data_IF_253817776758
#
_entry.id   IF_253817776758
#
_cell.length_a   1.000
_cell.length_b   1.000
_cell.length_c   1.000
_cell.angle_alpha   90.00
_cell.angle_beta   90.00
_cell.angle_gamma   90.00
#
_symmetry.space_group_name_H-M   'P 1'
#
loop_
_entity.id
_entity.type
_entity.pdbx_description
1 polymer ?
#
# COMPACT_ATOMS: atom_id res chain seq x y z
N UNK A 1 -19.09 7.37 -12.37
CA UNK A 1 -19.20 8.15 -13.70
C UNK A 1 -18.96 7.11 -14.89
N UNK A 2 -20.26 7.17 -16.35
CA UNK A 2 -19.85 6.34 -17.06
C UNK A 2 -18.43 5.77 -17.79
N UNK A 3 -18.53 4.35 -18.28
CA UNK A 3 -17.01 4.59 -18.99
C UNK A 3 -16.83 4.80 -20.26
N UNK A 4 -16.01 5.54 -20.06
CA UNK A 4 -15.72 6.27 -21.46
C UNK A 4 -14.92 5.27 -22.96
N UNK A 5 -14.74 4.50 -22.46
CA UNK A 5 -13.71 3.58 -23.38
C UNK A 5 -13.96 1.94 -23.05
N UNK A 6 -13.80 1.31 -24.10
CA UNK A 6 -13.70 -0.21 -23.91
C UNK A 6 -13.14 -0.89 -22.80
N UNK A 7 -12.07 -0.53 -22.34
CA UNK A 7 -11.17 -1.14 -21.12
C UNK A 7 -11.91 -0.89 -19.98
N UNK A 8 -12.42 0.43 -19.71
CA UNK A 8 -13.29 0.71 -18.58
C UNK A 8 -14.71 0.35 -18.44
N UNK A 9 -15.36 -0.23 -20.06
CA UNK A 9 -16.55 -1.65 -19.60
C UNK A 9 -16.61 -2.29 -19.50
N UNK A 10 -15.19 -3.31 -19.79
CA UNK A 10 -14.51 -4.55 -19.53
C UNK A 10 -14.66 -4.54 -18.27
N UNK A 11 -13.49 -3.29 -17.71
CA UNK A 11 -13.15 -3.77 -15.83
C UNK A 11 -14.51 -3.42 -15.31
N UNK A 12 -15.27 -2.70 -15.17
CA UNK A 12 -16.75 -2.39 -14.60
C UNK A 12 -17.59 -3.63 -14.79
N UNK A 13 -17.64 -4.50 -15.85
CA UNK A 13 -18.08 -5.55 -15.91
C UNK A 13 -17.72 -6.77 -15.25
N UNK A 14 -16.55 -6.67 -14.83
CA UNK A 14 -15.12 -7.86 -14.24
C UNK A 14 -15.23 -7.29 -12.68
N UNK A 15 -15.74 -6.30 -12.75
CA UNK A 15 -15.73 -5.57 -10.99
C UNK A 15 -17.24 -6.58 -10.35
N UNK A 16 -18.34 -6.72 -11.25
CA UNK A 16 -18.90 -7.41 -10.35
C UNK A 16 -18.64 -8.81 -9.99
N UNK A 17 -17.32 -9.37 -10.55
CA UNK A 17 -17.88 -11.31 -10.46
C UNK A 17 -16.62 -10.88 -9.34
N UNK A 18 -16.17 -9.98 -8.61
CA UNK A 18 -14.94 -10.36 -7.37
C UNK A 18 -15.56 -10.48 -6.38
N UNK A 19 -15.17 -12.12 -6.04
CA UNK A 19 -15.44 -12.67 -4.95
C UNK A 19 -15.56 -11.63 -4.00
N UNK A 20 -16.78 -11.26 -2.46
CA UNK A 20 -16.47 -10.52 -1.37
C UNK A 20 -15.28 -11.20 -0.62
N UNK A 21 -14.89 -9.80 0.20
CA UNK A 21 -13.62 -9.99 1.46
C UNK A 21 -13.67 -11.08 2.39
N UNK A 22 -13.01 -12.20 2.57
CA UNK A 22 -13.20 -13.25 3.43
C UNK A 22 -13.36 -13.22 4.93
N UNK A 23 -13.73 -13.95 5.43
CA UNK A 23 -13.46 -13.13 7.44
C UNK A 23 -12.34 -13.29 7.58
N UNK A 24 -11.50 -14.32 6.95
CA UNK A 24 -9.58 -14.25 7.65
C UNK A 24 -8.90 -13.20 7.08
N UNK A 25 -9.03 -12.42 5.79
CA UNK A 25 -8.44 -10.83 5.58
C UNK A 25 -9.33 -9.90 6.62
N UNK A 26 -10.19 -9.85 7.06
CA UNK A 26 -11.03 -8.85 7.62
C UNK A 26 -10.26 -9.27 9.48
N UNK A 27 -10.24 -10.32 9.63
CA UNK A 27 -9.88 -10.96 10.91
C UNK A 27 -7.85 -10.06 10.87
N UNK A 28 -7.71 -10.70 10.00
CA UNK A 28 -5.88 -10.02 9.75
C UNK A 28 -6.20 -8.78 10.02
N UNK A 29 -6.96 -7.97 8.83
CA UNK A 29 -7.20 -6.50 9.11
C UNK A 29 -7.31 -6.14 10.37
N UNK A 30 -7.93 -6.38 11.68
CA UNK A 30 -8.44 -6.54 12.58
C UNK A 30 -7.01 -6.49 13.62
N UNK A 31 -6.43 -7.67 13.63
CA UNK A 31 -4.76 -7.51 14.39
C UNK A 31 -3.80 -7.09 13.89
N UNK A 32 -3.49 -6.65 12.69
CA UNK A 32 -2.61 -6.23 11.89
C UNK A 32 -2.60 -4.67 12.16
N UNK A 33 -3.51 -4.09 11.83
CA UNK A 33 -3.73 -2.86 11.03
C UNK A 33 -4.21 -1.92 11.65
N UNK A 34 -4.86 -2.00 13.13
CA UNK A 34 -4.99 -1.29 14.37
C UNK A 34 -4.70 -1.60 15.57
N UNK A 35 -4.52 -0.40 16.61
CA UNK A 35 -4.06 -0.55 18.08
C UNK A 35 -4.93 -1.35 18.41
N UNK A 36 -4.18 -2.05 19.60
CA UNK A 36 -5.13 -2.66 20.42
C UNK A 36 -4.93 -2.48 21.99
N UNK A 37 -6.26 -1.87 22.55
CA UNK A 37 -5.88 -1.33 23.58
C UNK A 37 -6.49 -2.19 25.29
N UNK A 38 -6.11 -1.90 26.38
CA UNK A 38 -6.27 -2.87 27.84
C UNK A 38 -7.04 -0.99 28.64
N UNK A 39 -7.86 -1.56 28.43
CA UNK A 39 -8.29 0.50 29.21
C UNK A 39 -8.32 0.18 30.73
N UNK A 40 -7.32 0.23 31.53
CA UNK A 40 -7.00 0.74 32.86
C UNK A 40 -7.83 1.76 33.63
N UNK A 41 -8.25 2.06 34.37
CA UNK A 41 -9.05 2.60 35.90
C UNK A 41 -7.93 3.28 36.87
N UNK A 42 -8.15 4.43 37.57
CA UNK A 42 -7.00 4.46 38.06
C UNK A 42 -6.84 3.49 39.57
N UNK A 43 -7.92 3.29 39.94
CA UNK A 43 -7.90 1.75 40.73
C UNK A 43 -7.36 0.76 40.48
N UNK A 44 -6.83 0.14 39.29
CA UNK A 44 -6.08 -1.20 38.84
C UNK A 44 -6.87 -1.57 38.14
N UNK A 45 -7.80 -1.62 38.15
CA UNK A 45 -9.60 -2.21 37.09
C UNK A 45 -8.68 -2.38 35.51
N UNK A 46 -8.95 -2.98 34.98
CA UNK A 46 -8.21 -2.94 33.62
C UNK A 46 -8.99 -3.94 32.70
N UNK A 47 -9.62 -3.64 31.60
CA UNK A 47 -10.29 -4.20 30.64
C UNK A 47 -9.70 -4.67 29.01
N UNK A 48 -9.73 -5.42 28.61
CA UNK A 48 -9.46 -5.75 27.51
C UNK A 48 -10.80 -5.07 26.70
N UNK A 49 -9.79 -4.22 25.44
CA UNK A 49 -10.78 -3.65 24.15
C UNK A 49 -11.30 -4.44 23.05
N UNK A 50 -10.34 -5.87 23.13
CA UNK A 50 -10.74 -6.60 22.07
C UNK A 50 -12.03 -7.60 22.22
N UNK A 51 -11.46 -7.99 23.85
CA UNK A 51 -12.53 -9.23 24.20
C UNK A 51 -13.83 -9.10 25.44
N UNK A 52 -13.36 -7.62 26.05
CA UNK A 52 -13.91 -7.53 27.45
C UNK A 52 -13.97 -7.52 28.41
N UNK A 53 -12.71 -9.10 28.43
CA UNK A 53 -12.53 -9.80 30.03
C UNK A 53 -11.91 -8.25 30.94
N UNK A 54 -12.00 -8.36 31.47
CA UNK A 54 -11.68 -7.81 32.92
C UNK A 54 -10.45 -8.17 33.82
N UNK A 55 -10.04 -7.63 34.46
CA UNK A 55 -9.05 -8.48 35.65
C UNK A 55 -8.22 -6.64 36.36
N UNK A 56 -7.32 -6.70 37.72
CA UNK A 56 -6.76 -5.82 38.35
C UNK A 56 -5.19 -6.29 38.12
N UNK A 57 -4.62 -4.87 37.38
CA UNK A 57 -3.23 -4.74 36.89
C UNK A 57 -2.63 -4.13 38.02
N UNK A 58 -1.86 -4.81 39.40
CA UNK A 58 -1.37 -4.10 39.90
C UNK A 58 -0.49 -2.84 40.35
N UNK A 59 0.17 -2.67 39.02
CA UNK A 59 1.08 -1.49 38.56
C UNK A 59 0.83 -1.12 37.18
N UNK A 60 0.98 -0.20 36.93
CA UNK A 60 0.86 0.70 35.62
C UNK A 60 2.08 0.31 34.89
N UNK A 61 1.76 -0.57 33.64
CA UNK A 61 3.01 -1.16 32.41
C UNK A 61 2.16 0.08 31.31
N UNK A 62 3.11 0.10 30.53
CA UNK A 62 3.17 0.17 29.02
C UNK A 62 2.29 -0.47 28.10
N UNK A 63 2.66 -1.90 28.38
CA UNK A 63 1.92 -3.14 27.70
C UNK A 63 1.82 -3.71 28.26
N UNK A 64 0.18 -4.53 28.11
CA UNK A 64 0.19 -6.26 28.99
C UNK A 64 -0.02 -7.11 27.77
N UNK A 65 -0.64 -8.26 28.26
CA UNK A 65 -0.81 -9.43 27.47
C UNK A 65 -2.41 -9.72 28.47
N UNK A 66 -3.32 -9.73 27.51
CA UNK A 66 -4.68 -10.15 28.05
C UNK A 66 -4.80 -11.67 28.59
N UNK A 67 -5.51 -11.94 29.26
CA UNK A 67 -5.30 -13.08 30.30
C UNK A 67 -6.19 -13.95 29.49
N UNK A 68 -7.45 -13.56 28.98
CA UNK A 68 -8.28 -14.09 28.18
C UNK A 68 -7.86 -15.07 26.77
N UNK A 69 -7.98 -13.63 26.04
CA UNK A 69 -7.38 -13.87 24.81
C UNK A 69 -5.93 -13.71 23.59
N UNK A 70 -5.40 -13.58 25.23
CA UNK A 70 -3.55 -13.46 24.56
C UNK A 70 -3.47 -12.16 23.97
N UNK A 71 -4.13 -11.57 23.35
CA UNK A 71 -3.85 -9.98 22.54
C UNK A 71 -2.64 -9.69 23.66
N UNK A 72 -1.53 -8.76 22.99
CA UNK A 72 -1.14 -7.85 23.34
C UNK A 72 -1.56 -6.72 23.28
N UNK A 73 -1.34 -5.94 24.07
CA UNK A 73 -2.44 -4.66 24.49
C UNK A 73 -1.44 -3.57 24.81
N UNK A 74 -2.05 -2.65 24.47
CA UNK A 74 -1.37 -1.31 24.82
C UNK A 74 -2.28 -0.41 26.35
N UNK A 75 -1.44 -0.42 27.83
CA UNK A 75 -2.19 0.05 28.36
C UNK A 75 -2.74 1.61 28.04
N UNK A 76 -3.74 1.99 28.46
CA UNK A 76 -4.57 3.48 28.06
C UNK A 76 -5.22 3.58 29.54
N UNK A 77 -4.65 4.54 30.31
CA UNK A 77 -5.21 5.27 31.61
C UNK A 77 -6.75 5.87 31.27
N UNK A 78 -7.51 5.46 31.71
CA UNK A 78 -8.86 6.46 30.57
C UNK A 78 -10.50 5.56 31.38
N UNK A 79 -11.20 6.50 31.72
CA UNK A 79 -12.56 7.13 32.07
C UNK A 79 -13.68 6.24 31.08
N UNK A 80 -12.84 6.75 29.38
CA UNK A 80 -13.51 5.98 28.12
C UNK A 80 -14.16 4.58 28.28
N UNK A 81 -15.25 4.45 27.66
CA UNK A 81 -15.82 3.24 27.22
C UNK A 81 -15.96 2.25 26.51
N UNK A 82 -16.12 3.55 25.29
CA UNK A 82 -16.05 3.33 23.97
C UNK A 82 -14.62 3.75 23.05
N UNK A 83 -14.73 2.87 21.98
CA UNK A 83 -13.55 3.42 21.29
C UNK A 83 -13.69 2.69 19.59
N UNK A 84 -13.96 3.45 18.10
CA UNK A 84 -14.28 3.21 17.21
C UNK A 84 -12.86 3.82 17.01
N UNK A 85 -11.89 2.22 16.09
CA UNK A 85 -11.08 2.96 15.20
C UNK A 85 -11.58 2.33 13.81
N UNK A 86 -10.85 2.98 13.04
CA UNK A 86 -11.10 3.08 11.12
C UNK A 86 -9.50 3.28 11.06
N UNK A 87 -9.58 2.32 9.77
CA UNK A 87 -8.13 1.87 9.49
C UNK A 87 -8.20 1.28 8.18
N UNK A 88 -7.65 1.92 6.86
CA UNK A 88 -7.56 1.63 5.47
C UNK A 88 -6.68 0.19 5.43
N UNK A 89 -7.09 -0.56 4.84
CA UNK A 89 -5.84 -1.97 4.58
C UNK A 89 -6.43 -2.40 2.75
N UNK A 90 -5.18 -3.16 1.94
CA UNK A 90 -5.64 -2.95 0.94
C UNK A 90 -5.51 -4.49 0.50
N UNK A 91 -5.76 -5.48 -0.47
CA UNK A 91 -5.60 -6.64 -0.74
C UNK A 91 -5.52 -6.85 -2.00
N UNK A 92 -4.33 -7.65 -2.50
CA UNK A 92 -3.95 -8.05 -4.15
C UNK A 92 -4.71 -8.95 -4.55
N UNK A 93 -5.20 -9.15 -5.80
CA UNK A 93 -5.46 -10.56 -6.36
C UNK A 93 -5.60 -10.33 -7.99
N UNK A 94 -5.73 -11.51 -8.83
CA UNK A 94 -6.24 -11.49 -9.89
C UNK A 94 -7.42 -11.99 -10.76
N UNK A 95 -7.68 -11.16 -11.27
CA UNK A 95 -8.80 -11.67 -11.96
C UNK A 95 -9.49 -11.59 -13.28
N UNK A 96 -9.37 -12.68 -14.05
CA UNK A 96 -8.80 -13.39 -15.47
C UNK A 96 -7.51 -12.30 -15.80
N UNK A 97 -7.31 -11.70 -16.74
CA UNK A 97 -6.38 -10.86 -17.48
C UNK A 97 -5.83 -9.95 -16.74
N UNK A 98 -6.88 -9.12 -15.56
CA UNK A 98 -6.13 -8.01 -14.85
C UNK A 98 -5.88 -8.35 -13.37
N UNK A 99 -4.72 -7.66 -12.88
CA UNK A 99 -4.26 -7.68 -11.97
C UNK A 99 -5.19 -6.35 -10.91
N UNK A 100 -5.44 -6.77 -9.68
CA UNK A 100 -6.86 -5.96 -9.41
C UNK A 100 -5.83 -5.34 -7.51
N UNK A 101 -5.84 -4.28 -7.05
CA UNK A 101 -5.57 -3.88 -5.80
C UNK A 101 -7.05 -3.38 -5.47
N UNK A 102 -7.47 -3.92 -4.20
CA UNK A 102 -8.90 -4.06 -4.19
C UNK A 102 -8.85 -3.06 -2.58
N UNK A 103 -8.98 -2.15 -2.01
CA UNK A 103 -9.40 -1.07 -1.04
C UNK A 103 -10.11 -0.90 -0.07
N UNK A 104 -9.77 -1.06 1.39
CA UNK A 104 -10.84 -1.23 2.29
C UNK A 104 -10.65 -0.77 3.35
N UNK A 105 -12.11 0.09 3.98
CA UNK A 105 -11.76 0.76 5.59
C UNK A 105 -12.33 -0.39 6.36
N UNK A 106 -11.80 -0.97 7.51
CA UNK A 106 -11.63 -1.72 8.67
C UNK A 106 -12.32 -0.40 9.25
N UNK A 107 -13.54 -0.68 10.34
CA UNK A 107 -14.23 0.04 11.07
C UNK A 107 -14.26 -1.29 12.14
N UNK A 108 -13.33 -0.60 13.74
CA UNK A 108 -13.66 -1.85 14.70
C UNK A 108 -14.51 -1.21 15.97
N UNK A 109 -15.39 -1.54 16.60
CA UNK A 109 -16.18 -0.46 17.66
C UNK A 109 -15.94 -1.50 18.67
N UNK A 110 -15.27 -1.14 19.86
CA UNK A 110 -14.94 -1.68 21.24
C UNK A 110 -15.54 -1.56 22.04
N UNK A 111 -16.02 -1.62 22.94
CA UNK A 111 -16.57 -1.50 24.14
C UNK A 111 -16.38 -2.23 25.14
N UNK A 112 -15.76 -1.26 26.50
CA UNK A 112 -15.65 -2.05 28.21
C UNK A 112 -16.57 -2.84 28.15
N UNK A 113 -15.92 -4.36 28.35
CA UNK A 113 -17.11 -4.91 28.88
C UNK A 113 -17.51 -6.11 27.86
N UNK A 114 -17.39 -5.82 26.18
CA UNK A 114 -18.40 -5.98 25.18
C UNK A 114 -16.79 -6.76 24.59
N UNK A 115 -17.03 -8.15 23.38
CA UNK A 115 -16.51 -8.75 22.25
C UNK A 115 -16.48 -7.47 21.15
N UNK A 116 -15.05 -7.20 20.73
CA UNK A 116 -15.10 -6.30 19.68
C UNK A 116 -15.38 -6.96 18.80
N UNK A 117 -16.68 -5.62 17.52
CA UNK A 117 -17.14 -5.60 16.70
C UNK A 117 -16.12 -5.22 15.47
N UNK A 118 -16.27 -5.79 14.28
CA UNK A 118 -15.55 -5.20 13.40
C UNK A 118 -16.08 -5.76 11.47
N UNK A 119 -15.97 -4.46 10.88
CA UNK A 119 -16.49 -5.19 9.20
C UNK A 119 -15.79 -4.19 8.45
N UNK A 120 -15.86 -4.69 7.50
CA UNK A 120 -14.57 -4.14 6.65
C UNK A 120 -15.66 -3.66 5.33
N UNK A 121 -15.44 -2.22 4.64
CA UNK A 121 -16.16 -1.59 3.57
C UNK A 121 -15.41 -1.69 2.65
N UNK A 122 -15.38 -2.40 1.08
CA UNK A 122 -14.62 -2.35 -0.20
C UNK A 122 -14.94 -0.52 -0.39
N UNK A 123 -14.22 0.25 -0.80
CA UNK A 123 -13.71 1.48 -1.06
C UNK A 123 -13.79 1.53 -2.28
N UNK A 124 -12.71 0.90 -2.80
CA UNK A 124 -12.59 1.03 -4.31
C UNK A 124 -11.26 -0.12 -4.61
N UNK A 125 -11.29 -0.05 -6.25
CA UNK A 125 -10.44 -0.75 -6.82
C UNK A 125 -9.38 -0.42 -7.67
N UNK A 126 -8.03 -0.59 -8.14
CA UNK A 126 -7.15 -0.40 -8.71
C UNK A 126 -7.24 -1.56 -9.81
N UNK A 127 -7.40 -1.29 -11.18
CA UNK A 127 -7.36 -2.38 -12.02
C UNK A 127 -6.09 -2.39 -12.80
N UNK A 128 -5.20 -2.87 -13.56
CA UNK A 128 -4.36 -2.86 -14.75
C UNK A 128 -4.31 -4.14 -15.52
N UNK A 129 -4.03 -3.92 -16.61
CA UNK A 129 -4.08 -5.13 -17.86
C UNK A 129 -2.81 -5.25 -18.08
N UNK A 130 -2.33 -5.93 -18.83
CA UNK A 130 -1.34 -6.55 -19.03
C UNK A 130 0.00 -5.78 -19.43
N UNK A 131 -0.86 -4.74 -20.16
CA UNK A 131 0.11 -3.33 -20.62
C UNK A 131 -0.01 -2.47 -19.64
N UNK A 132 -0.32 -2.50 -18.50
CA UNK A 132 0.26 -1.43 -17.08
C UNK A 132 -0.86 -0.41 -17.79
N UNK A 133 -1.87 -0.36 -18.44
CA UNK A 133 -3.12 0.23 -17.99
C UNK A 133 -3.81 0.14 -17.11
N UNK A 134 -4.45 1.51 -16.36
CA UNK A 134 -4.70 1.47 -15.01
C UNK A 134 -6.11 2.46 -15.25
N UNK A 135 -7.03 1.85 -14.65
CA UNK A 135 -8.72 2.23 -14.33
C UNK A 135 -8.69 2.40 -12.85
N UNK A 136 -9.92 2.60 -12.59
CA UNK A 136 -10.57 2.99 -10.99
C UNK A 136 -11.92 2.31 -11.19
N UNK A 137 -12.58 2.06 -10.27
CA UNK A 137 -13.91 1.76 -9.68
C UNK A 137 -13.74 1.95 -8.31
N UNK A 138 -14.90 3.08 -7.52
CA UNK A 138 -14.88 3.07 -6.58
C UNK A 138 -16.05 3.59 -6.06
N UNK A 139 -16.44 3.48 -4.87
CA UNK A 139 -17.20 4.55 -4.24
C UNK A 139 -17.06 6.06 -4.41
N UNK A 140 -17.76 6.74 -4.74
CA UNK A 140 -17.71 8.54 -4.60
C UNK A 140 -16.60 8.61 -3.49
N UNK A 141 -15.88 9.17 -3.50
CA UNK A 141 -15.35 10.43 -2.61
C UNK A 141 -16.52 12.00 -2.67
N UNK A 142 -16.89 12.33 -1.48
CA UNK A 142 -17.50 12.97 -0.85
C UNK A 142 -16.66 14.58 -0.35
N UNK A 143 -17.07 15.90 -1.02
CA UNK A 143 -16.03 16.85 -0.04
C UNK A 143 -15.92 16.38 1.21
N UNK A 144 -14.96 16.35 1.81
CA UNK A 144 -15.18 16.27 3.61
C UNK A 144 -13.43 16.25 3.78
N UNK A 145 -13.03 16.69 4.84
CA UNK A 145 -11.68 17.26 5.69
C UNK A 145 -11.20 16.33 5.74
N UNK A 146 -11.86 15.06 6.31
CA UNK A 146 -11.08 13.66 6.50
C UNK A 146 -10.91 12.81 5.19
N UNK A 147 -9.77 11.57 5.10
CA UNK A 147 -10.00 10.66 4.12
C UNK A 147 -11.23 9.98 4.15
N UNK A 148 -11.80 9.79 5.18
CA UNK A 148 -13.02 8.90 4.79
C UNK A 148 -14.45 8.81 4.59
N UNK A 149 -14.30 10.35 3.92
CA UNK A 149 -15.80 10.83 3.48
C UNK A 149 -16.13 10.65 2.22
N UNK A 150 -16.67 8.96 2.30
CA UNK A 150 -16.80 8.28 0.88
C UNK A 150 -18.51 8.49 0.76
N UNK A 151 -19.05 8.18 -0.30
CA UNK A 151 -20.66 7.97 -0.17
C UNK A 151 -20.89 6.59 0.12
N UNK A 152 -20.98 6.36 1.16
CA UNK A 152 -21.07 4.10 1.65
C UNK A 152 -22.32 3.89 0.82
N UNK A 153 -23.40 4.28 0.73
CA UNK A 153 -24.31 4.03 -0.01
C UNK A 153 -24.31 3.79 -1.67
N UNK A 154 -23.58 4.85 -2.10
CA UNK A 154 -23.28 4.59 -3.53
C UNK A 154 -23.07 3.31 -4.30
N UNK A 155 -23.17 3.25 -5.63
CA UNK A 155 -22.24 2.05 -6.32
C UNK A 155 -20.83 2.11 -6.72
N UNK A 156 -19.98 1.65 -6.47
CA UNK A 156 -19.00 1.13 -7.05
C UNK A 156 -18.99 1.51 -8.49
N UNK A 157 -18.21 2.52 -9.34
CA UNK A 157 -18.07 2.77 -10.92
C UNK A 157 -17.27 3.31 -11.01
N UNK A 158 -17.31 3.83 -12.12
CA UNK A 158 -15.65 4.12 -12.57
C UNK A 158 -15.62 5.83 -12.50
N UNK A 159 -13.85 5.60 -11.82
CA UNK A 159 -13.79 7.30 -11.28
C UNK A 159 -12.63 7.47 -11.77
N UNK A 160 -12.11 8.82 -11.75
CA UNK A 160 -10.76 9.14 -11.70
C UNK A 160 -10.32 9.40 -10.74
N UNK A 161 -8.83 9.28 -10.55
CA UNK A 161 -7.65 8.70 -9.38
C UNK A 161 -8.11 10.34 -8.68
N UNK A 162 -7.56 10.38 -7.42
CA UNK A 162 -7.60 11.19 -6.17
C UNK A 162 -6.25 11.14 -5.45
N UNK A 163 -6.43 12.14 -4.55
CA UNK A 163 -5.21 11.93 -3.65
C UNK A 163 -5.69 10.85 -2.18
N UNK A 164 -7.15 10.45 -2.26
CA UNK A 164 -7.75 9.58 -1.30
C UNK A 164 -7.49 8.26 -1.38
N UNK A 165 -7.87 7.90 -3.03
CA UNK A 165 -7.86 6.43 -3.37
C UNK A 165 -5.99 5.95 -3.11
N UNK A 166 -5.13 7.08 -3.88
CA UNK A 166 -3.77 6.76 -3.67
C UNK A 166 -3.33 6.96 -2.35
N UNK A 167 -3.74 7.66 -1.33
CA UNK A 167 -3.30 7.79 0.32
C UNK A 167 -3.87 6.18 0.85
N UNK A 168 -5.03 5.80 0.44
CA UNK A 168 -5.23 3.79 0.62
C UNK A 168 -4.37 3.10 0.10
N UNK A 169 -3.57 3.54 -1.09
CA UNK A 169 -2.55 2.32 -1.36
C UNK A 169 -1.23 2.17 -0.75
N UNK A 170 -0.79 3.06 0.10
CA UNK A 170 0.00 2.98 1.25
C UNK A 170 -0.40 2.25 2.44
N UNK A 171 -1.73 2.10 2.57
CA UNK A 171 -1.90 1.01 3.34
C UNK A 171 -1.15 -0.39 3.44
N UNK A 172 -1.03 -1.23 4.79
CA UNK A 172 -0.53 -2.60 4.75
C UNK A 172 -1.53 -3.41 3.46
N UNK A 173 -1.18 -4.44 2.92
CA UNK A 173 -1.87 -5.09 1.88
C UNK A 173 -1.52 -6.68 3.14
N UNK A 174 -3.04 -7.43 2.38
CA UNK A 174 -3.12 -8.86 3.41
C UNK A 174 -1.59 -9.72 2.47
N UNK A 175 -1.30 -10.14 3.00
CA UNK A 175 -0.06 -10.91 2.67
C UNK A 175 0.22 -12.29 1.99
N UNK A 176 -1.16 -12.78 1.90
CA UNK A 176 -1.70 -13.64 1.12
C UNK A 176 -2.33 -13.39 -0.06
N UNK A 177 -1.65 -13.50 -1.07
CA UNK A 177 -2.65 -12.60 -2.47
C UNK A 177 -2.06 -13.01 -3.89
N UNK A 178 -2.75 -13.18 -4.77
CA UNK A 178 -2.41 -13.55 -6.22
C UNK A 178 -1.79 -12.17 -7.05
N UNK A 179 -1.36 -12.37 -7.63
CA UNK A 179 -0.35 -11.77 -9.24
C UNK A 179 -0.84 -12.40 -9.98
N UNK A 180 -0.75 -11.59 -11.10
CA UNK A 180 -0.94 -12.38 -12.96
C UNK A 180 0.68 -12.85 -13.20
N UNK A 181 1.07 -13.83 -14.09
CA UNK A 181 1.89 -14.46 -14.49
C UNK A 181 2.90 -13.57 -14.98
N UNK A 182 1.97 -12.56 -16.18
CA UNK A 182 2.73 -11.38 -16.53
C UNK A 182 3.62 -10.43 -15.60
N UNK A 183 3.17 -10.16 -14.28
CA UNK A 183 3.83 -9.48 -13.25
C UNK A 183 4.66 -10.65 -12.81
N UNK A 184 4.49 -11.55 -12.74
CA UNK A 184 5.54 -12.99 -12.04
C UNK A 184 6.81 -12.80 -12.84
N UNK A 185 6.51 -12.81 -14.44
CA UNK A 185 7.74 -12.79 -15.32
C UNK A 185 8.31 -11.79 -15.53
N UNK A 186 7.45 -10.56 -15.08
CA UNK A 186 8.69 -8.81 -15.15
C UNK A 186 9.60 -9.16 -13.49
N UNK A 187 9.13 -9.83 -12.37
CA UNK A 187 10.21 -9.93 -11.82
C UNK A 187 9.62 -9.87 -10.87
N UNK A 188 8.66 -9.34 -10.47
CA UNK A 188 7.78 -9.84 -9.21
C UNK A 188 7.86 -10.64 -7.85
N UNK A 189 8.79 -10.21 -6.71
CA UNK A 189 8.79 -11.47 -5.65
C UNK A 189 7.96 -11.50 -4.55
N UNK A 190 6.76 -10.48 -4.45
CA UNK A 190 5.71 -10.75 -3.26
C UNK A 190 6.49 -9.29 -2.68
N UNK A 191 7.48 -8.39 -2.88
CA UNK A 191 7.96 -7.74 -1.92
C UNK A 191 7.18 -6.09 -3.13
N UNK A 192 6.82 -5.07 -1.92
CA UNK A 192 6.84 -3.98 -2.65
C UNK A 192 7.58 -3.00 -2.69
N UNK A 193 8.92 -3.55 -1.97
CA UNK A 193 10.32 -2.58 -1.83
C UNK A 193 9.99 -1.22 -1.48
N UNK A 194 9.08 -0.68 -0.35
CA UNK A 194 8.50 0.58 -0.13
C UNK A 194 7.82 1.31 -1.36
N UNK A 195 7.83 0.62 -2.45
CA UNK A 195 6.52 1.71 -3.64
C UNK A 195 5.63 1.16 -3.19
N UNK A 196 4.96 2.21 -3.80
CA UNK A 196 3.09 1.79 -3.82
C UNK A 196 2.61 0.87 -5.02
N UNK A 197 2.18 -0.21 -4.60
CA UNK A 197 1.50 -0.82 -5.31
C UNK A 197 0.93 -0.32 -6.50
N UNK A 198 0.85 0.93 -6.70
CA UNK A 198 -0.07 1.78 -7.99
C UNK A 198 0.99 2.88 -8.91
N UNK A 199 2.25 2.41 -8.63
CA UNK A 199 3.51 2.97 -8.94
C UNK A 199 4.57 1.40 -9.80
N UNK A 200 4.34 0.83 -8.84
CA UNK A 200 5.23 -0.07 -8.86
C UNK A 200 4.56 -1.52 -9.72
N UNK A 201 3.21 -1.59 -9.97
CA UNK A 201 2.61 -2.47 -10.38
C UNK A 201 2.17 -2.08 -12.53
N UNK A 202 1.72 -0.81 -12.38
CA UNK A 202 2.11 -0.42 -13.75
C UNK A 202 3.23 -0.19 -14.31
N UNK A 203 4.55 -0.01 -13.58
CA UNK A 203 5.73 -0.07 -13.88
C UNK A 203 6.48 -0.74 -14.39
N UNK A 204 6.06 -1.95 -13.88
CA UNK A 204 6.82 -3.41 -14.00
C UNK A 204 5.65 -4.17 -15.03
N UNK A 205 4.87 -3.83 -15.50
CA UNK A 205 4.11 -3.75 -16.89
C UNK A 205 4.26 -3.41 -17.62
N UNK A 206 4.38 -2.34 -17.72
CA UNK A 206 4.65 -1.17 -18.89
C UNK A 206 6.05 -0.35 -19.03
N UNK A 207 7.21 -1.35 -18.90
CA UNK A 207 8.35 -0.61 -18.78
C UNK A 207 9.58 -1.27 -18.05
N UNK A 208 9.91 -2.08 -19.61
CA UNK A 208 11.21 -3.20 -19.37
C UNK A 208 12.52 -2.70 -18.53
N UNK A 209 12.37 -1.35 -18.25
CA UNK A 209 13.82 -0.94 -17.50
C UNK A 209 13.37 -1.04 -15.84
N UNK A 210 12.12 -1.16 -15.53
CA UNK A 210 11.71 -1.29 -14.16
C UNK A 210 11.97 -2.68 -13.71
N UNK A 211 11.65 -3.61 -14.82
CA UNK A 211 11.89 -5.10 -15.25
C UNK A 211 13.35 -5.50 -14.92
N UNK A 212 14.07 -4.62 -15.35
CA UNK A 212 15.54 -4.46 -15.79
C UNK A 212 16.46 -4.33 -13.80
N UNK A 213 16.10 -3.44 -13.41
CA UNK A 213 16.39 -2.77 -12.35
C UNK A 213 16.06 -3.73 -10.90
N UNK A 214 14.63 -4.11 -11.05
CA UNK A 214 14.17 -5.28 -10.16
C UNK A 214 14.40 -6.52 -10.08
N UNK A 215 15.18 -7.42 -11.12
CA UNK A 215 15.24 -8.58 -11.81
C UNK A 215 17.29 -8.58 -10.98
N UNK A 216 17.97 -7.14 -11.77
CA UNK A 216 18.89 -7.18 -10.84
C UNK A 216 19.14 -6.83 -9.17
N UNK A 217 18.46 -7.33 -8.84
CA UNK A 217 17.98 -6.41 -7.00
C UNK A 217 18.25 -5.14 -6.91
N UNK A 218 18.65 -4.12 -7.88
CA UNK A 218 18.39 -2.82 -7.32
C UNK A 218 17.67 -1.95 -6.90
N UNK A 219 16.81 -2.15 -6.41
CA UNK A 219 15.75 -1.63 -5.70
C UNK A 219 15.45 -0.08 -5.39
N UNK A 220 16.30 -0.13 -4.84
CA UNK A 220 16.50 1.53 -4.27
C UNK A 220 16.71 2.55 -5.41
N UNK A 221 17.28 2.01 -6.35
CA UNK A 221 17.43 3.00 -7.95
C UNK A 221 16.11 2.86 -8.67
N UNK A 222 15.21 1.59 -8.45
CA UNK A 222 14.10 1.45 -8.81
C UNK A 222 12.95 2.42 -7.64
N UNK A 223 13.46 2.39 -6.84
CA UNK A 223 12.37 3.57 -6.11
C UNK A 223 12.82 5.20 -6.42
N UNK A 224 13.94 5.78 -6.58
CA UNK A 224 14.56 6.55 -7.29
C UNK A 224 13.80 6.70 -8.04
N UNK A 225 14.26 6.28 -9.59
CA UNK A 225 13.56 6.42 -10.83
C UNK A 225 11.85 6.43 -10.66
N UNK A 226 11.17 5.88 -10.20
CA UNK A 226 9.70 6.07 -9.88
C UNK A 226 9.26 7.05 -9.36
N UNK A 227 10.16 7.87 -8.73
CA UNK A 227 9.67 8.62 -7.20
C UNK A 227 9.96 9.85 -8.56
N UNK A 228 11.09 10.43 -9.06
CA UNK A 228 10.88 11.28 -9.99
C UNK A 228 10.96 11.50 -11.28
N UNK A 229 9.59 12.34 -11.61
CA UNK A 229 9.42 12.40 -13.13
C UNK A 229 10.29 12.45 -14.02
N UNK A 230 10.51 11.58 -15.33
CA UNK A 230 11.28 12.14 -16.16
C UNK A 230 12.57 11.17 -15.72
N UNK A 231 13.09 10.75 -14.29
CA UNK A 231 14.31 10.44 -14.67
C UNK A 231 14.94 9.09 -14.77
N UNK A 232 14.36 8.48 -15.45
CA UNK A 232 13.68 7.19 -16.67
C UNK A 232 14.66 7.58 -17.46
N UNK A 233 13.71 8.60 -18.47
CA UNK A 233 14.47 9.12 -19.90
C UNK A 233 15.97 10.15 -19.60
N UNK A 234 16.40 10.99 -18.72
CA UNK A 234 17.09 11.57 -18.43
C UNK A 234 18.25 10.59 -18.23
N UNK A 235 18.54 9.89 -17.40
CA UNK A 235 19.46 8.86 -17.11
C UNK A 235 19.90 7.85 -17.32
N UNK A 236 18.62 7.15 -18.17
CA UNK A 236 19.08 6.11 -17.71
C UNK A 236 20.02 5.45 -19.40
N UNK A 237 20.49 6.15 -20.00
CA UNK A 237 21.67 6.01 -20.72
C UNK A 237 22.96 5.85 -19.93
N UNK A 238 23.33 6.92 -19.51
CA UNK A 238 24.54 7.05 -18.20
C UNK A 238 24.69 6.09 -17.53
N UNK A 239 23.40 5.59 -16.52
CA UNK A 239 23.17 4.62 -15.53
C UNK A 239 23.48 3.24 -16.51
N UNK A 240 22.84 2.89 -18.08
CA UNK A 240 24.01 1.56 -18.67
C UNK A 240 25.36 1.72 -18.81
N UNK A 241 26.11 3.13 -18.86
CA UNK A 241 27.39 2.43 -19.15
C UNK A 241 28.00 2.74 -17.79
N UNK A 242 27.31 3.07 -16.72
CA UNK A 242 28.28 2.96 -15.45
C UNK A 242 28.21 1.70 -15.02
N UNK A 243 26.97 0.75 -14.94
CA UNK A 243 26.94 -0.72 -14.40
C UNK A 243 27.57 -1.06 -15.65
N UNK A 244 27.44 -0.88 -16.61
CA UNK A 244 28.38 -1.69 -17.73
C UNK A 244 30.16 -1.62 -17.78
N UNK A 245 30.57 -0.27 -17.41
CA UNK A 245 31.85 -0.09 -16.59
C UNK A 245 32.08 -0.89 -15.01
N UNK A 246 31.01 -1.54 -14.77
CA UNK A 246 31.40 -1.85 -13.31
C UNK A 246 31.24 -1.35 -12.34
N UNK A 247 31.17 -0.11 -12.37
CA UNK A 247 30.92 1.46 -11.54
C UNK A 247 30.03 1.02 -10.57
N UNK A 248 29.48 0.93 -9.24
CA UNK A 248 29.39 0.58 -8.15
C UNK A 248 28.21 2.07 -7.57
N UNK A 249 27.12 2.27 -7.87
CA UNK A 249 26.27 3.30 -7.77
C UNK A 249 25.69 2.65 -6.11
N UNK A 250 26.42 3.42 -5.02
CA UNK A 250 25.68 3.26 -4.04
C UNK A 250 24.38 4.08 -3.45
N UNK A 251 24.42 5.53 -4.03
CA UNK A 251 23.65 6.16 -4.05
C UNK A 251 23.46 7.15 -5.22
N UNK A 252 21.73 6.70 -5.57
CA UNK A 252 21.30 6.68 -7.21
C UNK A 252 21.11 8.50 -6.83
N UNK A 253 20.93 8.82 -5.77
CA UNK A 253 20.43 10.29 -5.94
C UNK A 253 22.24 11.05 -6.03
N UNK A 254 22.48 11.16 -4.98
CA UNK A 254 23.79 11.98 -5.53
C UNK A 254 24.79 11.29 -6.89
N UNK A 255 24.44 10.42 -7.66
CA UNK A 255 25.06 10.08 -8.62
C UNK A 255 24.35 11.02 -9.84
N UNK A 256 23.03 10.88 -9.78
CA UNK A 256 22.14 11.47 -10.57
C UNK A 256 22.46 13.17 -10.33
N UNK A 257 22.75 14.08 -9.22
CA UNK A 257 23.28 15.12 -9.21
C UNK A 257 24.56 15.61 -9.03
N UNK A 258 25.34 14.16 -9.36
CA UNK A 258 27.00 14.37 -10.20
C UNK A 258 26.83 14.52 -11.40
N UNK A 259 25.72 13.27 -12.44
CA UNK A 259 25.73 13.40 -13.43
C UNK A 259 24.73 14.86 -14.03
N UNK A 260 24.23 15.50 -13.42
CA UNK A 260 23.53 17.41 -13.61
C UNK A 260 24.64 17.75 -13.69
N UNK A 261 25.93 17.60 -12.56
CA UNK A 261 26.79 18.72 -12.70
C UNK A 261 27.77 18.12 -13.67
N UNK A 262 27.71 17.16 -14.06
CA UNK A 262 28.46 16.79 -15.28
C UNK A 262 28.26 17.89 -16.73
N UNK A 263 26.41 17.32 -16.84
CA UNK A 263 25.73 18.15 -17.89
C UNK A 263 26.00 19.63 -17.42
N UNK A 264 25.91 20.46 -16.34
CA UNK A 264 26.08 21.73 -16.65
C UNK A 264 27.66 22.53 -17.17
N UNK A 265 28.31 21.36 -16.59
CA UNK A 265 29.77 21.79 -16.81
C UNK A 265 30.40 21.34 -18.14
N UNK A 266 29.60 21.10 -19.31
CA UNK A 266 29.32 20.80 -20.52
C UNK A 266 30.50 19.36 -20.47
N UNK A 267 30.15 18.58 -19.99
CA UNK A 267 30.85 17.08 -20.06
C UNK A 267 30.56 16.11 -20.16
N UNK A 268 30.90 15.61 -21.19
CA UNK A 268 29.93 14.16 -22.01
C UNK A 268 29.62 13.01 -20.52
N UNK A 269 28.19 13.53 -20.72
CA UNK A 269 27.25 12.25 -19.48
C UNK A 269 27.08 11.33 -20.17
N UNK A 270 28.07 10.57 -21.49
CA UNK A 270 28.17 8.93 -22.11
C UNK A 270 29.22 8.80 -22.28
N UNK A 271 30.23 9.39 -21.49
CA UNK A 271 31.97 9.14 -21.85
C UNK A 271 31.88 8.02 -19.84
N UNK A 272 32.46 6.83 -20.32
CA UNK A 272 32.91 6.29 -18.83
C UNK A 272 33.52 6.83 -18.06
N UNK A 273 34.99 7.93 -18.83
CA UNK A 273 36.02 8.54 -18.08
C UNK A 273 35.73 9.76 -17.00
N UNK A 274 33.84 10.22 -17.77
CA UNK A 274 33.52 11.17 -16.47
C UNK A 274 32.38 11.03 -15.38
N UNK A 275 31.91 9.55 -16.10
CA UNK A 275 30.73 8.87 -15.13
C UNK A 275 31.17 7.89 -14.26
N UNK A 276 32.20 7.62 -14.39
CA UNK A 276 32.70 6.58 -13.17
C UNK A 276 34.48 6.85 -12.52
N UNK A 277 34.12 8.25 -12.00
CA UNK A 277 35.26 8.47 -11.21
C UNK A 277 36.61 7.08 -10.43
N UNK A 278 37.06 6.80 -10.36
CA UNK A 278 38.27 5.86 -9.80
C UNK A 278 38.23 6.57 -8.87
#
# INVERSE_FOLDING_TARGET
MKPRNKFEKAVLAESKNLRPITKIQIKWAFRECIDHFAYRLPKGRTTCMDCGHSWTLNKHRKTCTCPHCRAKLQVKETFQRKLQQKHYFTTLTACREYQVLRMFLLVAEMEKGCKAEYYALEIGQYWWNAQGRKTIVAVQRVLGRYVDTFSYCAPMTIRNDNEAYRYVTYSQIYPKFKVSDTLRRNGFKDDFHNIPPTTLIPALLSDSRAETLIKSGRTDHLRYFLGKRRAFDEYWQSYKIAVRNGYDITDISLWCDYVDMLSSLGKDIHSPKFLCPT
#
